data_IF_398837030086
#
_entry.id   IF_398837030086
#
_cell.length_a   1.000
_cell.length_b   1.000
_cell.length_c   1.000
_cell.angle_alpha   90.00
_cell.angle_beta   90.00
_cell.angle_gamma   90.00
#
_symmetry.space_group_name_H-M   'P 1'
#
loop_
_entity.id
_entity.type
_entity.pdbx_description
1 polymer ?
#
# COMPACT_ATOMS: atom_id res chain seq x y z
N UNK A 1 -1.98 6.37 15.07
CA UNK A 1 -3.05 6.51 14.14
C UNK A 1 -2.69 5.59 12.78
N UNK A 2 -4.12 5.60 12.23
CA UNK A 2 -4.25 4.35 11.36
C UNK A 2 -4.55 5.08 9.64
N UNK A 3 -4.05 5.14 8.78
CA UNK A 3 -3.52 5.12 7.89
C UNK A 3 -3.78 5.01 6.94
N UNK A 4 -5.26 4.82 6.27
CA UNK A 4 -6.02 4.39 5.22
C UNK A 4 -5.69 4.53 3.60
N UNK A 5 -5.69 3.60 2.54
CA UNK A 5 -5.00 4.08 0.94
C UNK A 5 -5.62 3.32 0.22
N UNK A 6 -7.17 4.34 -0.41
CA UNK A 6 -7.82 3.53 -0.95
C UNK A 6 -7.45 2.82 -2.66
N UNK A 7 -7.70 1.66 -2.95
CA UNK A 7 -7.47 1.32 -4.67
C UNK A 7 -7.93 1.68 -5.59
N UNK A 8 -7.63 1.22 -6.85
CA UNK A 8 -8.85 1.58 -8.16
C UNK A 8 -10.32 1.27 -7.78
N UNK A 9 -10.76 2.05 -9.19
CA UNK A 9 -11.95 2.51 -9.38
C UNK A 9 -13.11 2.72 -7.70
N UNK A 10 -12.41 3.14 -6.69
CA UNK A 10 -13.17 3.69 -5.85
C UNK A 10 -13.26 5.44 -5.89
N UNK A 11 -14.90 5.54 -5.28
CA UNK A 11 -15.13 7.11 -5.52
C UNK A 11 -14.69 7.46 -3.91
N UNK A 12 -14.87 8.94 -3.67
CA UNK A 12 -14.91 9.32 -2.33
C UNK A 12 -15.78 8.78 -1.24
N UNK A 13 -17.00 8.52 -1.78
CA UNK A 13 -17.83 8.20 -0.74
C UNK A 13 -17.36 6.69 -0.70
N UNK A 14 -17.01 5.82 -1.38
CA UNK A 14 -16.77 4.21 -1.47
C UNK A 14 -15.56 4.00 -0.59
N UNK A 15 -14.50 5.13 -0.44
CA UNK A 15 -13.45 4.73 0.52
C UNK A 15 -13.54 5.09 2.14
N UNK A 16 -14.46 6.29 2.06
CA UNK A 16 -15.04 6.64 3.47
C UNK A 16 -15.72 5.43 3.98
N UNK A 17 -16.98 5.31 3.44
CA UNK A 17 -17.84 4.02 3.78
C UNK A 17 -16.75 2.58 4.56
N UNK A 18 -16.27 2.49 3.45
CA UNK A 18 -15.25 1.19 3.61
C UNK A 18 -13.94 1.17 4.86
N UNK A 19 -13.84 2.58 4.80
CA UNK A 19 -12.61 2.20 5.94
C UNK A 19 -13.19 2.63 7.31
N UNK A 20 -14.61 3.74 7.54
CA UNK A 20 -15.64 3.66 8.65
C UNK A 20 -16.01 2.12 9.00
N UNK A 21 -16.55 1.56 8.12
CA UNK A 21 -16.63 -0.31 8.68
C UNK A 21 -15.59 -0.88 9.08
N UNK A 22 -13.76 -0.90 8.64
CA UNK A 22 -12.57 -1.12 8.94
C UNK A 22 -12.48 -1.18 10.20
N UNK A 23 -12.86 0.41 10.50
CA UNK A 23 -12.22 0.82 11.99
C UNK A 23 -13.41 0.44 12.86
N UNK A 24 -14.49 0.45 12.56
CA UNK A 24 -15.42 0.18 13.42
C UNK A 24 -15.59 -1.78 13.55
N UNK A 25 -15.09 -2.67 12.84
CA UNK A 25 -14.94 -3.95 12.99
C UNK A 25 -13.95 -4.40 13.69
N UNK A 26 -12.82 -3.36 13.79
CA UNK A 26 -11.25 -4.02 14.32
C UNK A 26 -11.75 -3.76 15.64
N UNK A 27 -12.56 -2.63 16.28
CA UNK A 27 -12.72 -2.24 17.83
C UNK A 27 -11.13 -1.36 18.10
N UNK A 28 -9.95 -1.55 17.17
CA UNK A 28 -8.71 -1.13 17.14
C UNK A 28 -8.76 0.31 18.16
N UNK A 29 -8.49 1.14 19.37
CA UNK A 29 -8.09 2.27 19.90
C UNK A 29 -7.07 2.93 18.60
N UNK A 30 -7.61 3.49 17.61
CA UNK A 30 -6.85 4.27 16.62
C UNK A 30 -7.63 5.53 15.96
N UNK A 31 -6.47 6.53 15.54
CA UNK A 31 -7.03 8.14 15.06
C UNK A 31 -7.13 7.33 13.52
N UNK A 32 -8.15 7.55 13.05
CA UNK A 32 -8.49 7.09 11.59
C UNK A 32 -8.00 8.64 10.39
N UNK A 33 -7.15 8.25 9.28
CA UNK A 33 -7.41 9.33 9.05
C UNK A 33 -7.32 8.64 7.36
N UNK A 34 -7.58 8.90 6.53
CA UNK A 34 -8.06 8.73 5.26
C UNK A 34 -7.57 9.21 3.93
N UNK A 35 -6.34 8.87 3.34
CA UNK A 35 -5.80 9.34 2.16
C UNK A 35 -6.67 9.05 0.98
N UNK A 36 -6.92 10.36 0.66
CA UNK A 36 -7.83 9.92 -0.63
C UNK A 36 -7.14 10.91 -2.23
N UNK A 37 -6.75 9.41 -2.95
CA UNK A 37 -6.39 10.12 -4.34
C UNK A 37 -7.29 10.22 -5.52
N UNK A 38 -7.06 10.51 -6.86
CA UNK A 38 -7.99 11.19 -7.57
C UNK A 38 -8.01 9.69 -8.31
N UNK A 39 -9.29 9.07 -8.11
CA UNK A 39 -9.56 7.55 -8.87
C UNK A 39 -10.57 8.04 -10.00
N UNK A 40 -10.78 7.14 -11.08
CA UNK A 40 -12.07 7.80 -11.69
C UNK A 40 -13.41 7.30 -10.86
N UNK A 41 -13.23 6.18 -10.42
CA UNK A 41 -14.45 5.19 -10.00
C UNK A 41 -15.16 4.69 -11.11
N UNK A 42 -13.98 3.90 -12.44
CA UNK A 42 -14.53 3.09 -13.46
C UNK A 42 -13.78 2.41 -13.67
N UNK A 43 -13.83 1.02 -14.24
CA UNK A 43 -13.21 0.16 -14.31
C UNK A 43 -12.71 0.45 -15.72
N UNK A 44 -12.91 1.55 -16.64
CA UNK A 44 -12.70 1.72 -17.81
C UNK A 44 -11.16 2.39 -17.80
N UNK A 45 -11.49 3.55 -16.07
CA UNK A 45 -10.15 4.42 -16.05
C UNK A 45 -8.81 3.96 -15.29
N UNK A 46 -8.52 2.41 -15.32
CA UNK A 46 -7.49 1.76 -14.98
C UNK A 46 -6.06 2.69 -15.17
N UNK A 47 -5.43 2.66 -16.85
CA UNK A 47 -4.56 3.60 -17.10
C UNK A 47 -4.46 5.08 -16.18
N UNK A 48 -5.79 5.94 -15.91
CA UNK A 48 -5.89 7.33 -15.62
C UNK A 48 -5.49 7.01 -13.95
N UNK A 49 -6.14 6.32 -13.25
CA UNK A 49 -5.55 5.70 -12.02
C UNK A 49 -4.55 5.55 -11.40
N UNK A 50 -3.47 5.03 -12.56
CA UNK A 50 -2.65 4.67 -12.49
C UNK A 50 -1.02 5.91 -12.65
N UNK A 51 -1.31 6.70 -13.62
CA UNK A 51 -1.31 8.06 -13.48
C UNK A 51 -1.19 8.63 -12.34
N UNK A 52 -2.51 9.20 -11.57
CA UNK A 52 -3.15 9.24 -10.55
C UNK A 52 -2.56 8.94 -9.35
N UNK A 53 -2.13 7.83 -9.38
CA UNK A 53 -1.83 6.81 -8.07
C UNK A 53 0.44 7.60 -7.89
N UNK A 54 0.71 7.37 -8.98
CA UNK A 54 1.96 7.38 -9.32
C UNK A 54 1.79 9.23 -8.96
N UNK A 55 1.29 10.56 -9.50
CA UNK A 55 1.37 11.58 -9.43
C UNK A 55 0.75 11.57 -7.65
N UNK A 56 -0.06 10.97 -6.63
CA UNK A 56 -0.32 11.13 -5.52
C UNK A 56 0.96 10.78 -4.92
N UNK A 57 1.58 10.09 -4.47
CA UNK A 57 2.70 9.39 -3.75
C UNK A 57 3.35 10.44 -3.14
N UNK A 58 3.69 11.55 -3.30
CA UNK A 58 4.67 12.70 -3.21
C UNK A 58 3.53 13.13 -2.02
N UNK A 59 2.39 13.47 -2.24
CA UNK A 59 1.15 13.79 -1.09
C UNK A 59 1.01 12.99 0.06
N UNK A 60 1.14 11.80 -0.33
CA UNK A 60 1.62 10.48 0.60
C UNK A 60 2.48 10.58 1.64
N UNK A 61 3.51 10.43 1.10
CA UNK A 61 4.84 10.95 1.51
C UNK A 61 5.09 12.05 2.57
N UNK A 62 4.38 13.07 2.16
CA UNK A 62 4.11 14.67 3.20
C UNK A 62 3.16 14.65 3.86
N UNK A 63 2.42 13.37 4.03
CA UNK A 63 1.49 13.34 5.37
C UNK A 63 2.25 12.44 6.03
N UNK A 64 2.95 11.53 5.80
CA UNK A 64 3.39 10.57 6.71
C UNK A 64 4.68 10.73 7.12
N UNK A 65 5.23 12.06 6.41
CA UNK A 65 6.20 12.96 7.06
C UNK A 65 5.55 13.53 8.61
N UNK A 66 4.78 14.39 8.11
CA UNK A 66 3.99 15.31 8.91
C UNK A 66 3.50 14.51 10.55
N UNK A 67 3.04 13.37 10.29
CA UNK A 67 2.34 12.74 10.92
C UNK A 67 3.94 12.16 11.97
N UNK A 68 4.89 11.70 11.12
CA UNK A 68 5.53 11.30 11.55
C UNK A 68 5.91 12.31 13.36
N UNK A 69 6.55 13.66 12.47
CA UNK A 69 6.94 14.56 13.11
C UNK A 69 5.82 15.13 14.10
N UNK A 70 4.59 14.67 14.23
CA UNK A 70 3.75 15.45 15.38
C UNK A 70 3.88 14.53 16.58
N UNK A 71 4.43 15.64 17.82
CA UNK A 71 4.85 14.72 19.03
C UNK A 71 3.46 14.15 19.77
N UNK A 72 2.14 14.54 19.62
CA UNK A 72 1.00 13.47 19.32
C UNK A 72 0.54 12.29 19.01
N UNK A 73 1.32 11.83 18.26
CA UNK A 73 1.63 10.89 17.40
C UNK A 73 2.63 9.60 18.04
N UNK A 74 2.03 8.82 18.77
CA UNK A 74 3.07 7.74 18.93
C UNK A 74 2.95 6.84 18.15
N UNK A 75 2.11 6.56 16.97
CA UNK A 75 2.19 5.39 16.20
C UNK A 75 1.21 5.14 14.88
N UNK A 76 2.19 4.90 13.47
CA UNK A 76 1.28 5.25 12.50
C UNK A 76 1.57 3.93 11.86
N UNK A 77 0.36 3.16 11.24
CA UNK A 77 0.02 1.78 10.76
C UNK A 77 -0.55 2.19 9.85
N UNK A 78 -0.24 1.79 8.56
CA UNK A 78 -0.78 2.04 6.88
C UNK A 78 -1.53 1.06 6.66
N UNK A 79 -2.87 0.83 6.24
CA UNK A 79 -3.54 -0.10 5.60
C UNK A 79 -3.58 0.90 3.96
N UNK A 80 -2.87 -0.52 3.25
CA UNK A 80 -3.39 -0.17 1.78
C UNK A 80 -4.01 -0.79 1.04
N UNK A 81 -5.17 -1.13 -0.02
CA UNK A 81 -5.55 -1.74 -0.74
C UNK A 81 -5.37 -1.90 -2.04
N UNK A 82 -5.19 -2.92 -3.11
CA UNK A 82 -5.15 -2.69 -4.41
C UNK A 82 -3.94 -2.17 -5.27
N UNK A 83 -4.43 -0.95 -5.62
CA UNK A 83 -3.39 0.26 -6.33
C UNK A 83 -3.06 1.11 -5.36
N UNK A 84 -3.74 1.26 -4.42
CA UNK A 84 -3.14 2.02 -2.89
C UNK A 84 -1.99 1.80 -2.65
N UNK A 85 -1.39 0.04 -2.74
CA UNK A 85 -0.23 -0.27 -2.27
C UNK A 85 0.72 0.34 -3.19
N UNK A 86 0.46 0.15 -4.64
CA UNK A 86 1.75 1.16 -5.33
C UNK A 86 1.96 2.83 -4.80
N UNK A 87 0.88 3.41 -4.74
CA UNK A 87 1.16 4.62 -3.86
C UNK A 87 1.52 4.96 -2.39
N UNK A 88 1.70 3.93 -1.74
CA UNK A 88 1.72 3.40 -0.44
C UNK A 88 3.57 2.88 -0.30
N UNK A 89 3.80 2.27 -1.42
CA UNK A 89 5.36 1.57 -1.45
C UNK A 89 6.37 2.54 -2.19
N UNK A 90 5.91 3.54 -3.14
CA UNK A 90 6.28 4.51 -3.60
C UNK A 90 6.69 5.40 -2.63
N UNK A 91 5.84 6.25 -1.85
CA UNK A 91 5.77 7.15 -0.48
C UNK A 91 6.94 6.33 0.18
N UNK A 92 6.87 5.45 0.50
CA UNK A 92 7.96 4.40 1.63
C UNK A 92 9.20 4.90 1.14
N UNK A 93 9.55 4.61 -0.20
CA UNK A 93 10.41 4.08 -1.20
C UNK A 93 11.04 5.65 -0.89
N UNK A 94 10.43 7.05 -1.54
CA UNK A 94 10.80 8.17 -2.07
C UNK A 94 11.39 8.68 -0.90
N UNK A 95 10.80 8.58 0.94
CA UNK A 95 10.81 8.92 1.95
C UNK A 95 12.34 8.28 2.59
N UNK A 96 12.95 6.78 2.29
CA UNK A 96 13.69 6.08 2.67
C UNK A 96 15.07 6.55 1.60
N UNK A 97 14.53 6.82 0.51
CA UNK A 97 15.85 7.79 -0.03
C UNK A 97 16.43 8.82 0.31
N UNK A 98 14.81 9.89 0.74
CA UNK A 98 15.52 11.61 1.24
C UNK A 98 16.23 11.64 2.56
N UNK A 99 15.79 10.63 2.82
CA UNK A 99 16.10 10.57 4.86
C UNK A 99 16.88 9.67 5.05
N UNK A 100 17.43 8.87 4.24
CA UNK A 100 18.40 7.68 4.83
C UNK A 100 18.12 6.55 5.17
N UNK A 101 16.53 6.35 6.18
CA UNK A 101 15.16 5.81 6.74
C UNK A 101 13.96 6.45 6.32
N UNK A 102 12.92 5.56 6.58
CA UNK A 102 11.88 5.43 6.97
C UNK A 102 11.46 6.11 8.40
N UNK A 103 11.18 7.00 9.30
CA UNK A 103 10.64 7.13 10.56
C UNK A 103 10.27 6.22 11.44
N UNK A 104 10.41 6.25 12.19
CA UNK A 104 10.35 4.90 13.36
C UNK A 104 8.87 4.87 13.95
N UNK A 105 8.37 5.93 14.19
CA UNK A 105 7.04 5.95 14.39
C UNK A 105 5.55 5.13 13.37
N UNK A 106 6.21 5.32 11.75
CA UNK A 106 6.36 4.31 10.63
C UNK A 106 6.03 3.14 11.27
N UNK A 107 5.60 2.03 11.83
CA UNK A 107 5.93 0.90 12.86
C UNK A 107 5.09 -0.45 11.84
N UNK A 108 4.30 -0.04 11.20
CA UNK A 108 3.73 -1.24 10.28
C UNK A 108 2.81 -0.65 9.21
N UNK A 109 2.91 -1.61 8.06
CA UNK A 109 2.33 -1.65 7.08
C UNK A 109 1.84 -2.65 6.27
N UNK A 110 0.26 -2.49 5.96
CA UNK A 110 -0.69 -3.88 5.37
C UNK A 110 -1.36 -3.59 4.07
N UNK A 111 -0.32 -4.43 3.85
CA UNK A 111 -0.74 -4.55 2.45
C UNK A 111 -1.55 -5.55 1.91
N UNK A 112 -2.68 -5.18 1.37
CA UNK A 112 -3.90 -5.88 1.39
C UNK A 112 -4.59 -5.90 -0.80
N UNK A 113 -4.25 -7.68 -1.18
CA UNK A 113 -4.48 -7.63 -2.74
C UNK A 113 -3.69 -6.86 -3.42
N UNK A 114 -2.60 -6.62 -2.91
CA UNK A 114 -1.75 -5.66 -3.77
C UNK A 114 -1.69 -5.86 -5.23
N UNK A 115 -2.15 -4.32 -5.73
CA UNK A 115 -1.83 -4.74 -7.42
C UNK A 115 -0.69 -3.86 -7.68
N UNK A 116 0.63 -4.56 -7.22
CA UNK A 116 1.72 -3.97 -7.77
C UNK A 116 2.58 -5.41 -8.12
N UNK A 117 3.41 -5.05 -9.16
CA UNK A 117 4.42 -6.04 -10.27
C UNK A 117 5.32 -6.64 -8.93
N UNK A 118 5.43 -7.96 -8.61
CA UNK A 118 6.03 -8.42 -7.82
C UNK A 118 7.71 -8.01 -7.92
N UNK A 119 8.55 -7.65 -9.34
CA UNK A 119 9.96 -7.38 -9.43
C UNK A 119 9.97 -5.99 -9.16
N UNK A 120 8.83 -5.04 -9.79
CA UNK A 120 8.91 -3.69 -8.94
C UNK A 120 9.12 -3.46 -7.48
N UNK A 121 7.93 -4.17 -6.57
CA UNK A 121 7.61 -4.67 -4.95
C UNK A 121 9.52 -5.35 -4.70
N UNK A 122 9.83 -6.06 -5.14
CA UNK A 122 11.55 -6.21 -4.68
C UNK A 122 12.16 -5.42 -4.57
N UNK A 123 12.83 -4.53 -5.85
CA UNK A 123 12.80 -3.46 -5.86
C UNK A 123 12.62 -2.11 -4.94
N UNK A 124 11.57 -2.16 -4.76
CA UNK A 124 10.99 -0.75 -3.57
C UNK A 124 11.67 -1.55 -2.46
N UNK A 125 11.47 -2.76 -2.05
CA UNK A 125 11.90 -2.87 -0.71
C UNK A 125 13.35 -2.58 -0.33
N UNK A 126 14.33 -3.40 -1.24
CA UNK A 126 15.82 -3.00 -1.41
C UNK A 126 15.84 -1.55 -1.74
N UNK A 127 15.37 -1.05 -1.88
CA UNK A 127 15.59 0.41 -2.10
C UNK A 127 15.60 1.42 -0.71
N UNK A 128 14.41 0.63 0.11
CA UNK A 128 14.52 1.04 1.40
C UNK A 128 15.49 0.73 2.38
N UNK A 129 16.30 1.38 2.56
CA UNK A 129 17.37 1.72 3.62
C UNK A 129 17.23 1.89 5.25
N UNK A 130 18.28 1.22 5.92
CA UNK A 130 17.92 1.59 7.09
C UNK A 130 16.56 0.80 8.20
N UNK A 131 16.58 1.87 9.07
CA UNK A 131 14.98 0.86 9.52
C UNK A 131 13.97 1.03 8.61
N UNK A 132 13.49 -0.60 8.24
CA UNK A 132 11.66 -0.42 7.58
C UNK A 132 10.66 -0.61 8.54
N UNK A 133 9.66 -0.55 8.27
CA UNK A 133 8.02 -0.93 9.30
C UNK A 133 8.40 -2.46 9.22
N UNK A 134 7.42 -3.20 9.87
CA UNK A 134 6.80 -4.30 9.63
C UNK A 134 6.34 -4.24 8.84
N UNK A 135 6.11 -4.69 7.79
CA UNK A 135 5.17 -5.77 6.24
C UNK A 135 4.38 -6.47 6.87
N UNK A 136 2.96 -6.38 6.69
CA UNK A 136 2.15 -7.43 6.25
C UNK A 136 1.48 -7.64 5.17
N UNK A 137 1.34 -9.10 4.09
CA UNK A 137 0.94 -9.18 3.21
C UNK A 137 -0.38 -10.23 3.34
N UNK A 138 -1.51 -9.40 2.49
CA UNK A 138 -2.60 -9.85 2.71
C UNK A 138 -3.29 -10.14 1.37
N UNK A 139 -2.93 -11.94 0.86
CA UNK A 139 -2.98 -12.34 -0.59
C UNK A 139 -3.98 -13.40 -0.52
N UNK A 140 -5.01 -13.09 -1.73
CA UNK A 140 -5.49 -14.37 -2.21
C UNK A 140 -5.25 -14.62 -3.77
N UNK A 141 -4.97 -15.87 -4.04
CA UNK A 141 -5.18 -16.67 -5.19
C UNK A 141 -6.12 -16.76 -6.21
N UNK A 142 -7.32 -16.80 -5.40
CA UNK A 142 -8.40 -16.67 -6.12
C UNK A 142 -8.73 -14.94 -6.46
N UNK A 143 -8.38 -14.01 -6.43
CA UNK A 143 -8.42 -12.96 -6.61
C UNK A 143 -8.91 -12.03 -7.77
N UNK A 144 -10.08 -12.22 -8.44
CA UNK A 144 -10.42 -12.10 -9.54
C UNK A 144 -10.01 -10.81 -10.43
N UNK A 145 -10.04 -9.77 -9.79
CA UNK A 145 -10.15 -8.46 -9.71
C UNK A 145 -8.00 -8.35 -10.66
N UNK A 146 -7.16 -8.89 -9.85
CA UNK A 146 -5.87 -8.82 -9.77
C UNK A 146 -6.03 -9.64 -11.60
N UNK A 147 -6.87 -11.27 -11.57
CA UNK A 147 -6.76 -12.03 -13.13
C UNK A 147 -7.10 -10.66 -14.25
N UNK A 148 -8.11 -9.59 -13.83
CA UNK A 148 -8.62 -8.99 -15.25
C UNK A 148 -7.33 -7.71 -15.18
N UNK A 149 -6.42 -7.27 -14.12
CA UNK A 149 -5.14 -6.80 -14.50
C UNK A 149 -4.51 -7.15 -14.57
N UNK A 150 -3.85 -8.55 -14.57
CA UNK A 150 -2.78 -9.17 -15.47
C UNK A 150 -3.21 -9.08 -16.86
N UNK A 151 -4.54 -9.54 -17.41
CA UNK A 151 -5.01 -9.41 -18.69
C UNK A 151 -4.94 -8.49 -19.40
N UNK A 152 -4.93 -7.02 -19.08
CA UNK A 152 -5.13 -6.12 -19.79
C UNK A 152 -3.39 -5.48 -19.73
N UNK A 153 -2.37 -5.04 -18.52
CA UNK A 153 -1.06 -5.17 -18.76
C UNK A 153 0.22 -6.34 -18.61
N UNK A 154 -0.67 -7.36 -19.16
CA UNK A 154 0.78 -8.55 -19.48
C UNK A 154 0.98 -9.32 -18.09
N UNK A 155 1.46 -10.76 -18.42
CA UNK A 155 1.88 -11.50 -18.08
C UNK A 155 2.65 -11.60 -16.64
N UNK A 156 3.23 -10.35 -16.24
CA UNK A 156 3.81 -10.36 -14.75
C UNK A 156 2.47 -10.62 -13.43
N UNK A 157 3.68 -11.29 -12.47
CA UNK A 157 2.78 -11.56 -11.53
C UNK A 157 2.18 -10.76 -10.90
N UNK A 158 1.58 -10.27 -9.87
CA UNK A 158 0.85 -9.70 -9.13
C UNK A 158 0.97 -10.05 -7.89
N UNK A 159 1.30 -9.00 -6.84
CA UNK A 159 2.16 -9.64 -5.51
C UNK A 159 1.38 -10.31 -4.99
N UNK A 160 -0.22 -9.52 -5.14
CA UNK A 160 -1.32 -9.77 -4.32
C UNK A 160 -1.83 -11.29 -4.64
N UNK A 161 -1.51 -11.65 -5.70
CA UNK A 161 -2.21 -13.04 -6.26
C UNK A 161 -0.90 -14.02 -6.28
N UNK A 162 0.06 -13.88 -5.89
CA UNK A 162 1.06 -15.17 -5.63
C UNK A 162 0.39 -16.38 -4.67
N UNK A 163 1.31 -17.44 -4.27
CA UNK A 163 1.19 -18.17 -3.46
C UNK A 163 2.36 -18.12 -2.15
N UNK A 164 2.18 -17.45 -1.41
CA UNK A 164 3.15 -16.99 -0.58
C UNK A 164 4.27 -18.03 0.27
N UNK A 165 3.97 -19.02 0.01
CA UNK A 165 4.23 -20.70 0.30
C UNK A 165 4.94 -21.38 -0.68
N UNK A 166 4.82 -20.78 -1.90
CA UNK A 166 5.56 -20.96 -3.31
C UNK A 166 6.69 -20.52 -3.27
N UNK A 167 7.64 -21.52 -3.82
CA UNK A 167 9.34 -20.83 -4.23
C UNK A 167 8.49 -20.16 -5.57
N UNK A 168 9.98 -18.92 -5.77
CA UNK A 168 10.75 -18.51 -4.77
C UNK A 168 10.26 -17.37 -4.24
N UNK A 169 8.90 -17.35 -4.09
CA UNK A 169 8.28 -16.37 -3.36
C UNK A 169 8.62 -16.40 -1.58
N UNK A 170 8.61 -17.67 -1.02
CA UNK A 170 8.51 -18.07 0.52
C UNK A 170 10.05 -17.88 0.58
N UNK A 171 10.66 -18.29 -0.01
CA UNK A 171 12.81 -17.54 0.16
C UNK A 171 12.41 -16.36 0.33
N UNK A 172 11.81 -15.44 -0.31
CA UNK A 172 12.25 -14.09 -0.63
C UNK A 172 11.61 -13.14 0.71
N UNK A 173 9.96 -13.71 0.70
CA UNK A 173 9.12 -13.06 1.74
C UNK A 173 9.93 -13.21 3.19
N UNK A 174 10.42 -14.26 3.20
CA UNK A 174 11.48 -14.64 4.36
C UNK A 174 12.62 -13.82 4.93
N UNK A 175 13.16 -13.48 4.15
CA UNK A 175 14.58 -13.30 3.74
C UNK A 175 14.40 -11.93 3.96
N UNK A 176 13.30 -10.91 3.24
CA UNK A 176 12.45 -9.45 3.50
C UNK A 176 12.45 -9.41 4.87
N UNK A 177 12.03 -10.16 5.85
CA UNK A 177 10.80 -10.20 7.03
C UNK A 177 9.57 -9.97 6.98
N UNK A 178 8.58 -10.62 5.64
CA UNK A 178 7.29 -9.96 5.26
C UNK A 178 6.57 -11.20 5.85
#
# INVERSE_FOLDING_TARGET
VMVFVHGFNNRFEDAVYRFAQIVHDSGAPTVPVLFTWPSQGSLFGYGYDRESANYSRHALESLLQALAKDPAVGEVSILAHSMGNWVTLEALRQMSIRNRQIPPKIANVMLASPDVDIDVFWTQIQEMEGRRPNFTLFVSTDDRALAVSRRVWGSTARLGAIDPDSEPYKTKLEAAKI
#
